data_IF_922292552571
#
_entry.id   IF_922292552571
#
_cell.length_a   1.000
_cell.length_b   1.000
_cell.length_c   1.000
_cell.angle_alpha   90.00
_cell.angle_beta   90.00
_cell.angle_gamma   90.00
#
_symmetry.space_group_name_H-M   'P 1'
#
loop_
_entity.id
_entity.type
_entity.pdbx_description
1 polymer ?
#
# COMPACT_ATOMS: atom_id res chain seq x y z
N UNK A 1 -40.93 52.12 50.29
CA UNK A 1 -41.04 50.71 50.48
C UNK A 1 -41.02 50.41 48.51
N UNK A 2 -40.54 48.90 48.16
CA UNK A 2 -39.71 48.32 47.77
C UNK A 2 -39.81 48.38 45.86
N UNK A 3 -38.97 48.50 44.93
CA UNK A 3 -37.76 47.82 45.13
C UNK A 3 -37.32 48.25 43.52
N UNK A 4 -35.79 48.74 43.59
CA UNK A 4 -35.39 48.46 42.46
C UNK A 4 -35.05 47.45 41.83
N UNK A 5 -35.45 46.97 40.26
CA UNK A 5 -34.81 45.65 39.50
C UNK A 5 -34.48 46.56 37.93
N UNK A 6 -32.81 46.79 38.50
CA UNK A 6 -31.97 46.59 36.67
C UNK A 6 -32.04 45.25 36.26
N UNK A 7 -32.56 45.07 34.97
CA UNK A 7 -32.51 44.16 34.00
C UNK A 7 -31.31 44.31 33.31
N UNK A 8 -30.32 43.62 33.87
CA UNK A 8 -28.64 43.13 32.92
C UNK A 8 -28.84 42.18 32.02
N UNK A 9 -28.86 42.73 30.68
CA UNK A 9 -28.73 42.00 29.87
C UNK A 9 -27.32 41.48 29.50
N UNK A 10 -27.22 40.22 29.81
CA UNK A 10 -25.46 39.38 29.50
C UNK A 10 -25.92 38.78 27.90
N UNK A 11 -25.50 39.35 26.96
CA UNK A 11 -25.04 39.03 25.89
C UNK A 11 -23.68 37.95 25.75
N UNK A 12 -23.80 36.74 26.05
CA UNK A 12 -22.99 35.47 25.94
C UNK A 12 -22.74 35.85 24.23
N UNK A 13 -21.52 36.48 23.89
CA UNK A 13 -20.77 36.12 22.61
C UNK A 13 -20.14 34.15 22.75
N UNK A 14 -21.03 33.80 21.70
CA UNK A 14 -20.25 32.52 21.56
C UNK A 14 -19.34 32.67 20.58
N UNK A 15 -18.86 32.79 20.58
CA UNK A 15 -17.00 32.64 20.15
C UNK A 15 -16.86 31.36 19.57
N UNK A 16 -17.56 31.03 18.72
CA UNK A 16 -16.78 30.08 17.39
C UNK A 16 -15.71 29.89 16.97
N UNK A 17 -14.28 29.17 17.92
CA UNK A 17 -13.22 29.18 17.20
C UNK A 17 -13.21 27.85 16.63
N UNK A 18 -13.16 28.58 15.15
CA UNK A 18 -13.15 27.62 13.80
C UNK A 18 -11.80 26.74 13.48
N UNK A 19 -11.89 25.75 14.59
CA UNK A 19 -10.81 24.87 14.78
C UNK A 19 -9.69 24.95 12.77
N UNK A 20 -8.93 25.41 12.99
CA UNK A 20 -8.22 25.48 10.97
C UNK A 20 -7.81 24.05 10.74
N UNK A 21 -8.86 23.42 10.00
CA UNK A 21 -8.59 21.83 9.97
C UNK A 21 -7.34 22.09 8.47
N UNK A 22 -6.19 21.49 9.05
CA UNK A 22 -5.29 21.47 8.42
C UNK A 22 -6.08 20.88 6.63
N UNK A 23 -5.67 21.30 5.64
CA UNK A 23 -5.79 21.12 4.24
C UNK A 23 -5.35 19.64 3.74
N UNK A 24 -5.45 18.57 2.77
CA UNK A 24 -4.98 17.51 2.83
C UNK A 24 -4.05 18.26 2.07
N UNK A 25 -2.72 17.34 1.49
CA UNK A 25 -1.57 18.04 0.04
C UNK A 25 -2.53 17.43 -0.79
N UNK A 26 -2.29 18.39 -2.30
CA UNK A 26 -2.75 18.54 -3.38
C UNK A 26 -3.50 17.47 -4.02
N UNK A 27 -1.62 16.60 -4.02
CA UNK A 27 -1.87 15.13 -4.48
C UNK A 27 -3.05 14.57 -4.06
N UNK A 28 -3.61 14.10 -2.49
CA UNK A 28 -4.64 14.14 -2.15
C UNK A 28 -5.87 14.38 -2.73
N UNK A 29 -6.03 15.95 -2.85
CA UNK A 29 -7.42 16.20 -3.55
C UNK A 29 -7.50 15.75 -4.87
N UNK A 30 -5.93 15.91 -4.98
CA UNK A 30 -6.52 15.08 -6.98
C UNK A 30 -6.54 13.75 -6.97
N UNK A 31 -6.38 12.95 -5.86
CA UNK A 31 -6.65 11.41 -6.11
C UNK A 31 -8.28 11.11 -5.80
N UNK A 32 -8.83 12.04 -4.58
CA UNK A 32 -10.14 11.92 -4.39
C UNK A 32 -11.36 12.49 -5.62
N UNK A 33 -10.41 13.46 -6.38
CA UNK A 33 -11.19 13.82 -7.62
C UNK A 33 -11.22 12.59 -8.74
N UNK A 34 -10.09 12.16 -8.86
CA UNK A 34 -10.36 11.27 -9.90
C UNK A 34 -10.60 9.93 -10.00
N UNK A 35 -11.08 9.52 -8.63
CA UNK A 35 -11.45 8.65 -7.88
C UNK A 35 -13.08 8.32 -7.87
N UNK A 36 -13.69 9.70 -8.29
CA UNK A 36 -15.09 9.89 -7.58
C UNK A 36 -15.32 10.23 -9.52
N UNK A 37 -14.32 10.89 -10.23
CA UNK A 37 -14.83 10.60 -11.93
C UNK A 37 -14.23 9.29 -12.24
N UNK A 38 -13.83 8.68 -12.16
CA UNK A 38 -13.49 6.89 -12.48
C UNK A 38 -15.13 6.24 -11.80
N UNK A 39 -15.38 6.49 -11.10
CA UNK A 39 -16.67 5.92 -10.41
C UNK A 39 -17.87 6.54 -10.74
N UNK A 40 -17.80 7.23 -11.35
CA UNK A 40 -19.37 8.15 -12.06
C UNK A 40 -18.95 7.57 -13.86
N UNK A 41 -17.98 7.15 -14.09
CA UNK A 41 -17.90 6.80 -15.47
C UNK A 41 -19.16 5.40 -15.70
N UNK A 42 -19.79 5.92 -17.02
CA UNK A 42 -20.90 4.53 -17.10
C UNK A 42 -19.82 3.90 -18.42
N UNK A 43 -18.57 4.31 -18.70
CA UNK A 43 -18.14 3.00 -20.02
C UNK A 43 -16.70 2.92 -18.95
N UNK A 44 -16.02 1.82 -19.62
CA UNK A 44 -14.74 1.12 -19.32
C UNK A 44 -13.95 2.50 -19.40
N UNK A 45 -12.83 2.78 -18.36
CA UNK A 45 -12.03 4.00 -18.97
C UNK A 45 -10.47 3.50 -18.44
N UNK A 46 -10.08 4.04 -18.55
CA UNK A 46 -8.29 3.56 -17.91
C UNK A 46 -8.24 4.01 -16.61
N UNK A 47 -8.25 2.67 -15.11
CA UNK A 47 -7.43 3.04 -14.58
C UNK A 47 -5.92 3.48 -13.76
N UNK A 48 -5.17 3.71 -14.78
CA UNK A 48 -4.21 4.32 -15.02
C UNK A 48 -3.77 5.38 -14.01
N UNK A 49 -4.62 6.28 -14.77
CA UNK A 49 -4.78 7.81 -14.12
C UNK A 49 -5.24 8.00 -12.61
N UNK A 50 -6.09 7.17 -12.19
CA UNK A 50 -6.43 7.05 -10.50
C UNK A 50 -5.58 6.38 -9.91
N UNK A 51 -4.70 5.34 -10.16
CA UNK A 51 -3.79 4.67 -9.90
C UNK A 51 -2.84 5.57 -9.44
N UNK A 52 -2.51 6.52 -10.73
CA UNK A 52 -0.94 7.09 -10.01
C UNK A 52 -1.38 8.55 -9.51
N UNK A 53 -2.22 8.98 -8.98
CA UNK A 53 -2.87 9.80 -8.06
C UNK A 53 -2.43 9.05 -6.66
N UNK A 54 -3.21 8.32 -6.73
CA UNK A 54 -2.94 7.20 -5.80
C UNK A 54 -1.53 6.87 -5.06
N UNK A 55 -0.54 6.48 -5.85
CA UNK A 55 0.75 6.60 -5.42
C UNK A 55 1.45 7.96 -5.27
N UNK A 56 1.07 9.01 -6.00
CA UNK A 56 1.33 10.36 -5.44
C UNK A 56 0.77 10.99 -4.09
N UNK A 57 -0.54 10.51 -4.00
CA UNK A 57 -0.91 10.54 -2.58
C UNK A 57 -0.61 10.05 -1.37
N UNK A 58 0.09 9.12 -1.49
CA UNK A 58 0.88 7.95 -0.70
C UNK A 58 1.97 9.07 -0.46
N UNK A 59 3.06 9.48 -1.61
CA UNK A 59 4.00 9.78 -1.29
C UNK A 59 3.57 11.81 -0.89
N UNK A 60 3.21 12.02 -1.03
CA UNK A 60 2.30 12.98 -0.29
C UNK A 60 2.09 13.01 1.30
N UNK A 61 1.53 11.84 1.37
CA UNK A 61 0.95 11.62 2.69
C UNK A 61 1.98 11.05 3.57
N UNK A 62 3.26 10.25 3.16
CA UNK A 62 4.34 10.04 3.76
C UNK A 62 5.40 11.27 3.96
N UNK A 63 5.50 12.11 2.99
CA UNK A 63 6.45 13.25 3.11
C UNK A 63 6.72 14.12 4.39
N UNK A 64 8.22 13.83 5.10
CA UNK A 64 8.64 14.74 5.81
C UNK A 64 8.03 16.06 5.76
N UNK A 65 7.24 16.56 7.10
CA UNK A 65 7.33 18.26 7.25
C UNK A 65 8.65 18.82 8.32
N UNK A 66 8.70 19.89 8.53
CA UNK A 66 9.59 20.49 9.09
C UNK A 66 9.72 20.24 10.47
N UNK A 67 8.81 19.29 11.32
CA UNK A 67 9.41 19.01 12.81
C UNK A 67 9.48 17.08 12.04
N UNK A 68 10.04 16.57 10.99
CA UNK A 68 10.69 15.57 10.99
C UNK A 68 9.58 14.32 10.99
N UNK A 69 8.44 14.42 11.33
CA UNK A 69 7.16 13.88 10.81
C UNK A 69 6.53 13.78 9.78
N UNK A 70 6.05 12.65 9.24
CA UNK A 70 5.04 12.34 8.09
C UNK A 70 3.82 13.28 8.14
N UNK A 71 2.85 13.61 7.13
CA UNK A 71 1.41 14.84 6.98
C UNK A 71 0.76 13.46 7.89
N UNK A 72 0.89 12.21 7.52
CA UNK A 72 -0.48 11.26 8.33
C UNK A 72 -0.04 11.39 9.84
N UNK A 73 1.34 12.09 10.60
CA UNK A 73 1.62 12.10 11.75
C UNK A 73 0.88 13.38 12.39
N UNK A 74 0.94 14.28 11.12
CA UNK A 74 0.69 15.16 11.96
C UNK A 74 -0.85 16.01 11.88
N UNK A 75 -1.60 15.20 11.28
CA UNK A 75 -3.18 14.89 11.70
C UNK A 75 -3.21 14.93 12.87
N UNK A 76 -4.25 15.45 13.37
CA UNK A 76 -4.91 15.66 14.77
C UNK A 76 -6.07 14.35 14.71
N UNK A 77 -6.61 13.43 15.58
CA UNK A 77 -6.97 12.28 15.75
C UNK A 77 -8.05 12.33 14.78
N UNK A 78 -8.97 13.85 14.58
CA UNK A 78 -10.45 13.74 14.02
C UNK A 78 -9.78 13.68 12.45
N UNK A 79 -8.85 14.62 12.25
CA UNK A 79 -8.54 14.93 10.69
C UNK A 79 -7.94 13.37 10.31
N UNK A 80 -7.45 12.60 11.09
CA UNK A 80 -6.90 11.00 11.12
C UNK A 80 -8.12 10.71 10.70
N UNK A 81 -9.07 10.04 11.51
CA UNK A 81 -10.19 9.22 11.38
C UNK A 81 -11.02 10.20 9.99
N UNK A 82 -11.38 11.48 9.66
CA UNK A 82 -11.75 11.73 8.85
C UNK A 82 -11.12 11.18 7.32
N UNK A 83 -9.60 11.34 7.68
CA UNK A 83 -8.78 11.19 6.15
C UNK A 83 -8.96 9.35 5.73
N UNK A 84 -9.59 8.54 6.93
CA UNK A 84 -9.30 7.34 6.82
C UNK A 84 -10.82 6.68 6.17
N UNK A 85 -11.64 7.77 6.37
CA UNK A 85 -13.12 7.43 5.56
C UNK A 85 -13.15 8.58 3.88
N UNK A 86 -12.58 9.63 4.12
CA UNK A 86 -12.33 10.60 2.68
C UNK A 86 -11.63 9.68 1.37
N UNK A 87 -10.34 8.93 1.99
CA UNK A 87 -9.05 8.32 1.25
C UNK A 87 -9.86 6.82 0.68
N UNK A 88 -11.22 6.32 0.60
CA UNK A 88 -11.84 5.46 -0.12
C UNK A 88 -10.20 4.48 -1.01
N UNK A 89 -10.11 3.56 -0.79
CA UNK A 89 -9.06 2.52 -2.11
C UNK A 89 -7.56 2.46 -1.27
N UNK A 90 -7.29 3.72 -0.38
CA UNK A 90 -5.96 4.06 0.44
C UNK A 90 -6.00 3.47 1.98
N UNK A 91 -5.05 2.63 2.35
CA UNK A 91 -4.83 1.88 3.44
C UNK A 91 -3.81 2.99 4.09
N UNK A 92 -4.06 3.67 4.86
CA UNK A 92 -3.37 4.91 5.94
C UNK A 92 -2.93 4.14 7.37
N UNK A 93 -1.84 4.49 7.84
CA UNK A 93 -1.36 4.05 9.27
C UNK A 93 -0.41 4.92 9.94
N UNK A 94 -0.68 5.15 11.48
CA UNK A 94 0.39 6.21 12.40
C UNK A 94 0.37 5.46 13.53
N UNK A 95 1.43 5.55 14.46
CA UNK A 95 2.06 5.01 15.74
C UNK A 95 3.47 4.06 15.03
N UNK A 96 2.74 2.61 15.47
CA UNK A 96 3.81 1.55 15.51
C UNK A 96 4.06 1.53 14.42
N UNK A 97 3.27 1.77 13.19
CA UNK A 97 3.79 1.80 11.77
C UNK A 97 2.91 3.01 11.28
N UNK A 98 3.91 3.26 10.19
CA UNK A 98 3.31 4.60 9.81
C UNK A 98 3.43 4.69 8.26
N UNK A 99 2.36 4.11 7.37
CA UNK A 99 2.55 4.14 6.12
C UNK A 99 1.01 4.73 5.49
N UNK A 100 1.24 5.01 4.06
CA UNK A 100 0.01 5.22 3.41
C UNK A 100 -0.12 4.65 1.52
N UNK A 101 -0.55 3.70 1.70
CA UNK A 101 -0.43 2.22 0.49
C UNK A 101 -1.73 2.73 -0.29
N UNK A 102 -2.21 2.47 -1.83
CA UNK A 102 -2.91 1.97 -2.35
C UNK A 102 -3.38 0.15 -1.79
N UNK A 103 -4.68 0.57 -1.61
CA UNK A 103 -5.45 -0.82 -1.02
C UNK A 103 -5.04 -1.85 -2.41
N UNK A 104 -4.71 -2.86 -2.58
CA UNK A 104 -4.51 -3.62 -3.99
C UNK A 104 -5.78 -3.99 -4.17
N UNK A 105 -7.17 -4.47 -3.37
CA UNK A 105 -7.85 -5.34 -3.36
C UNK A 105 -9.35 -4.53 -3.87
N UNK A 106 -8.94 -3.21 -3.02
CA UNK A 106 -10.32 -2.36 -3.99
C UNK A 106 -9.62 -1.60 -5.83
N UNK A 107 -8.33 -1.33 -5.71
CA UNK A 107 -8.23 -1.39 -7.23
C UNK A 107 -8.26 -2.22 -7.97
N UNK A 108 -8.71 -3.57 -7.49
CA UNK A 108 -9.04 -4.95 -8.24
C UNK A 108 -10.37 -4.84 -8.59
N UNK A 109 -11.40 -4.36 -8.00
CA UNK A 109 -12.64 -4.18 -8.33
C UNK A 109 -12.96 -3.28 -8.68
N UNK A 110 -12.12 -2.00 -8.16
CA UNK A 110 -12.16 -0.52 -9.40
C UNK A 110 -12.15 -1.21 -10.79
N UNK A 111 -10.74 -1.80 -11.00
CA UNK A 111 -11.13 -2.07 -12.51
C UNK A 111 -11.65 -2.93 -13.28
N UNK A 112 -12.28 -4.07 -12.48
CA UNK A 112 -13.29 -5.27 -12.43
C UNK A 112 -14.45 -4.12 -13.02
N UNK A 113 -14.93 -3.60 -12.62
CA UNK A 113 -16.03 -2.63 -12.78
C UNK A 113 -16.18 -1.50 -13.93
N UNK A 114 -14.53 -0.83 -13.74
CA UNK A 114 -14.74 0.52 -14.84
C UNK A 114 -13.70 0.82 -15.81
N UNK A 115 -12.60 -0.77 -15.11
CA UNK A 115 -11.21 -0.83 -16.20
C UNK A 115 -11.21 -0.89 -17.35
N UNK A 116 -10.12 -1.01 -18.21
CA UNK A 116 -9.49 -1.82 -19.06
C UNK A 116 -8.88 -3.20 -19.34
N UNK A 117 -9.19 -3.63 -20.25
CA UNK A 117 -8.46 -5.70 -19.56
C UNK A 117 -7.48 -5.56 -19.34
N UNK A 118 -6.17 -4.80 -19.12
CA UNK A 118 -4.90 -4.28 -19.41
C UNK A 118 -5.08 -4.62 -17.50
N UNK A 119 -5.86 -3.32 -17.47
CA UNK A 119 -5.93 -2.92 -15.90
C UNK A 119 -6.38 -3.73 -14.64
N UNK A 120 -8.07 -4.81 -15.23
CA UNK A 120 -8.20 -5.69 -14.67
C UNK A 120 -7.39 -6.79 -14.33
N UNK A 121 -6.49 -7.20 -15.41
CA UNK A 121 -5.34 -8.12 -15.16
C UNK A 121 -4.23 -7.51 -14.24
N UNK A 122 -4.06 -6.48 -14.50
CA UNK A 122 -2.79 -5.80 -13.59
C UNK A 122 -3.33 -5.62 -11.94
N UNK A 123 -4.17 -4.91 -11.58
CA UNK A 123 -4.48 -5.00 -10.28
C UNK A 123 -4.85 -6.53 -9.63
N UNK A 124 -5.68 -7.57 -10.64
CA UNK A 124 -5.97 -8.88 -9.96
C UNK A 124 -4.29 -9.74 -9.66
N UNK A 125 -3.47 -9.06 -10.41
CA UNK A 125 -2.17 -9.70 -10.33
C UNK A 125 -1.68 -9.17 -8.66
N UNK A 126 -1.86 -7.75 -8.97
CA UNK A 126 -1.27 -6.97 -7.93
C UNK A 126 -2.04 -7.73 -6.64
N UNK A 127 -3.33 -7.90 -6.52
CA UNK A 127 -4.19 -8.11 -5.26
C UNK A 127 -3.69 -9.72 -5.06
N UNK A 128 -2.99 -10.32 -6.02
CA UNK A 128 -2.93 -11.88 -5.68
C UNK A 128 -1.13 -11.33 -4.96
N UNK A 129 -0.30 -10.91 -5.54
CA UNK A 129 0.82 -10.62 -5.19
C UNK A 129 1.21 -9.66 -3.87
N UNK A 130 -0.41 -8.99 -3.33
CA UNK A 130 -0.18 -8.41 -2.03
C UNK A 130 -1.05 -9.68 -0.99
N UNK A 131 -0.30 -9.97 -0.28
CA UNK A 131 -0.89 -11.21 0.91
C UNK A 131 -1.82 -10.52 2.32
N UNK A 132 -1.47 -10.72 3.39
CA UNK A 132 -2.25 -10.34 4.42
C UNK A 132 -1.13 -9.05 4.83
N UNK A 133 -2.44 -7.98 5.30
CA UNK A 133 -1.90 -6.90 5.90
C UNK A 133 -0.99 -5.98 4.57
N UNK A 134 -1.08 -6.60 3.57
CA UNK A 134 -0.32 -5.91 2.23
C UNK A 134 1.49 -6.29 2.32
N UNK A 135 1.48 -7.39 3.27
CA UNK A 135 2.75 -7.91 2.92
C UNK A 135 3.20 -8.47 2.18
N UNK A 136 4.11 -8.57 0.82
CA UNK A 136 4.14 -9.48 -0.47
C UNK A 136 3.66 -11.13 -0.05
N UNK A 137 3.06 -11.89 -0.83
CA UNK A 137 2.35 -13.00 -0.38
C UNK A 137 3.41 -14.31 -0.64
N UNK A 138 4.83 -13.64 -0.96
CA UNK A 138 5.84 -14.83 -0.90
C UNK A 138 6.43 -14.43 0.47
N UNK A 139 5.94 -13.59 1.33
CA UNK A 139 6.45 -13.56 2.66
C UNK A 139 5.03 -14.36 3.73
N UNK A 140 5.74 -15.07 4.76
CA UNK A 140 5.00 -15.49 5.96
C UNK A 140 5.03 -14.63 6.66
N UNK A 141 3.93 -13.79 7.32
CA UNK A 141 4.01 -13.15 8.73
C UNK A 141 4.77 -14.19 9.64
N UNK A 142 5.13 -13.71 10.11
CA UNK A 142 5.81 -14.18 12.41
C UNK A 142 5.82 -12.74 12.51
N UNK A 143 5.82 -13.24 13.79
CA UNK A 143 5.56 -12.46 15.27
C UNK A 143 7.28 -11.19 15.52
N UNK A 144 8.24 -11.92 14.77
CA UNK A 144 10.06 -10.87 14.64
C UNK A 144 9.99 -11.09 13.54
N UNK A 145 10.20 -11.39 12.49
CA UNK A 145 10.27 -11.18 11.24
C UNK A 145 9.82 -11.74 10.12
N UNK A 146 9.61 -11.30 9.10
CA UNK A 146 8.50 -12.02 7.94
C UNK A 146 9.67 -12.92 7.05
N UNK A 147 9.70 -14.40 7.12
CA UNK A 147 10.54 -14.89 5.89
C UNK A 147 9.80 -15.62 5.11
N UNK A 148 10.22 -15.44 3.93
CA UNK A 148 10.30 -15.76 2.62
C UNK A 148 9.56 -17.42 2.33
N UNK A 149 8.81 -17.03 1.68
CA UNK A 149 7.84 -18.86 1.56
C UNK A 149 8.61 -19.40 0.00
N UNK A 150 9.60 -20.09 0.68
CA UNK A 150 10.49 -21.06 -0.50
C UNK A 150 10.00 -22.51 -0.37
N UNK A 151 9.99 -23.07 -1.92
CA UNK A 151 9.37 -24.44 -1.92
C UNK A 151 7.45 -24.26 -1.88
N UNK A 152 7.16 -23.20 -2.06
CA UNK A 152 5.55 -23.19 -2.48
C UNK A 152 5.38 -23.22 -3.70
N UNK A 153 6.41 -22.92 -4.60
CA UNK A 153 6.17 -22.90 -5.84
C UNK A 153 5.64 -21.08 -6.31
N UNK A 154 5.02 -20.57 -5.18
CA UNK A 154 4.60 -18.96 -5.05
C UNK A 154 6.14 -17.87 -6.02
N UNK A 155 7.14 -17.85 -5.47
CA UNK A 155 7.76 -17.28 -6.32
C UNK A 155 7.52 -17.22 -7.47
N UNK A 156 8.19 -18.49 -8.18
CA UNK A 156 8.12 -18.81 -9.60
C UNK A 156 6.30 -18.57 -10.62
N UNK A 157 5.34 -18.95 -9.62
CA UNK A 157 4.41 -18.23 -10.07
C UNK A 157 3.62 -16.30 -10.37
N UNK A 158 4.61 -16.02 -9.35
CA UNK A 158 4.40 -14.79 -9.34
C UNK A 158 5.09 -13.88 -10.48
N UNK A 159 6.11 -14.52 -10.41
CA UNK A 159 7.55 -14.27 -12.17
C UNK A 159 6.86 -14.49 -13.21
N UNK A 160 6.45 -15.70 -13.53
CA UNK A 160 5.90 -16.17 -14.91
C UNK A 160 4.83 -15.32 -14.87
N UNK A 161 3.58 -15.29 -14.48
CA UNK A 161 2.14 -14.06 -14.41
C UNK A 161 2.88 -12.86 -14.84
N UNK A 162 3.86 -12.21 -14.01
CA UNK A 162 4.51 -10.87 -14.53
C UNK A 162 4.93 -10.80 -15.77
N UNK A 163 5.58 -11.67 -16.05
CA UNK A 163 6.30 -11.97 -17.37
C UNK A 163 4.89 -11.81 -18.49
N UNK A 164 4.11 -12.91 -18.25
CA UNK A 164 2.55 -12.76 -19.32
C UNK A 164 2.07 -11.56 -19.21
N UNK A 165 2.09 -10.90 -18.34
CA UNK A 165 1.54 -9.79 -18.10
C UNK A 165 1.98 -8.59 -19.14
N UNK A 166 3.49 -8.51 -18.72
CA UNK A 166 4.65 -7.64 -19.63
C UNK A 166 4.06 -8.04 -21.20
N UNK A 167 4.30 -9.64 -21.34
CA UNK A 167 4.32 -9.81 -22.95
C UNK A 167 3.20 -9.61 -23.39
N UNK A 168 1.83 -9.26 -22.63
CA UNK A 168 0.22 -9.23 -23.38
C UNK A 168 0.71 -7.73 -23.53
N UNK A 169 0.73 -6.51 -22.36
CA UNK A 169 0.51 -5.21 -22.21
C UNK A 169 1.87 -4.55 -22.23
N UNK A 170 2.99 -4.42 -22.92
CA UNK A 170 4.12 -4.23 -22.71
C UNK A 170 4.25 -2.57 -22.60
N UNK A 171 3.35 -2.10 -22.81
CA UNK A 171 3.32 -0.39 -22.20
C UNK A 171 2.51 0.12 -20.97
N UNK A 172 1.42 -0.85 -20.39
CA UNK A 172 0.53 -1.10 -19.49
C UNK A 172 1.78 -1.07 -18.06
N UNK A 173 1.75 -0.06 -17.21
CA UNK A 173 2.28 -0.07 -16.03
C UNK A 173 3.73 -0.79 -15.88
N UNK A 174 4.47 -0.09 -16.92
CA UNK A 174 5.95 -0.66 -17.26
C UNK A 174 6.60 -0.63 -15.97
N UNK A 175 6.87 0.59 -15.41
CA UNK A 175 7.48 0.50 -14.27
C UNK A 175 7.24 -0.17 -13.19
N UNK A 176 5.83 -0.90 -12.69
CA UNK A 176 5.53 -1.38 -11.53
C UNK A 176 5.39 -2.71 -12.05
N UNK A 177 5.66 -2.84 -13.19
CA UNK A 177 5.40 -4.44 -13.78
C UNK A 177 7.45 -4.75 -13.15
N UNK A 178 8.08 -4.11 -13.89
CA UNK A 178 9.51 -4.36 -14.16
C UNK A 178 10.60 -4.46 -12.69
N UNK A 179 9.62 -3.40 -11.74
CA UNK A 179 10.26 -3.10 -10.24
C UNK A 179 9.85 -4.70 -9.73
N UNK A 180 8.21 -5.07 -9.73
CA UNK A 180 8.04 -7.06 -9.38
C UNK A 180 9.18 -7.63 -9.74
N UNK A 181 9.05 -7.55 -11.66
CA UNK A 181 10.53 -8.63 -11.62
C UNK A 181 11.53 -8.35 -10.93
N UNK A 182 12.42 -7.38 -11.12
CA UNK A 182 13.48 -7.11 -10.21
C UNK A 182 13.37 -7.74 -8.79
N UNK A 183 11.96 -7.14 -8.12
CA UNK A 183 12.02 -7.42 -6.59
C UNK A 183 11.96 -9.18 -6.28
N UNK A 184 11.56 -10.05 -7.26
CA UNK A 184 10.91 -11.34 -7.29
C UNK A 184 12.78 -11.88 -7.75
N UNK A 185 13.35 -11.38 -9.02
CA UNK A 185 14.26 -12.03 -9.05
C UNK A 185 15.79 -11.72 -7.74
N UNK A 186 15.89 -10.34 -7.53
CA UNK A 186 16.48 -10.28 -5.89
C UNK A 186 15.97 -11.29 -4.90
N UNK A 187 14.62 -11.32 -4.81
CA UNK A 187 14.48 -12.68 -3.56
C UNK A 187 15.12 -13.96 -3.73
N UNK A 188 14.68 -14.43 -5.11
CA UNK A 188 15.28 -15.60 -5.81
C UNK A 188 17.10 -15.69 -6.14
N UNK A 189 17.59 -14.75 -6.30
CA UNK A 189 19.19 -14.75 -5.98
C UNK A 189 19.60 -14.89 -4.86
N UNK A 190 19.05 -14.22 -3.45
CA UNK A 190 19.16 -14.22 -2.73
C UNK A 190 18.85 -15.84 -2.24
N UNK A 191 18.10 -16.21 -2.25
CA UNK A 191 17.84 -17.26 -1.86
C UNK A 191 18.75 -18.36 -2.54
N UNK A 192 19.50 -18.54 -3.59
CA UNK A 192 20.57 -19.21 -4.52
C UNK A 192 21.62 -19.05 -3.37
N UNK A 193 22.03 -18.16 -2.41
CA UNK A 193 22.75 -17.81 -2.22
C UNK A 193 23.21 -18.64 -0.58
N UNK A 194 21.81 -18.88 -0.01
CA UNK A 194 21.82 -19.36 1.03
C UNK A 194 22.14 -20.51 0.64
N UNK A 195 21.18 -21.48 -0.19
CA UNK A 195 21.31 -22.50 -0.68
C UNK A 195 23.04 -23.06 -0.59
N UNK A 196 23.55 -22.24 -1.44
CA UNK A 196 25.25 -22.54 -1.87
C UNK A 196 25.71 -22.66 -0.01
N UNK A 197 25.37 -21.80 0.73
CA UNK A 197 25.94 -21.53 2.05
C UNK A 197 25.78 -22.76 2.65
N UNK A 198 24.03 -23.22 2.82
CA UNK A 198 24.06 -24.65 3.40
C UNK A 198 24.36 -25.81 3.19
N UNK A 199 24.38 -25.86 1.50
CA UNK A 199 25.19 -27.30 1.17
C UNK A 199 26.61 -26.92 1.54
N UNK A 200 27.55 -25.66 1.34
CA UNK A 200 28.94 -26.04 1.59
C UNK A 200 28.91 -25.71 3.32
N UNK A 201 28.23 -25.72 4.45
CA UNK A 201 27.74 -26.01 5.49
C UNK A 201 27.95 -27.35 5.95
N UNK A 202 26.80 -27.95 5.28
CA UNK A 202 26.58 -29.97 5.27
C UNK A 202 28.18 -30.24 4.86
N UNK A 203 28.47 -30.01 3.83
CA UNK A 203 29.74 -30.81 2.89
C UNK A 203 30.99 -30.56 3.74
N UNK A 204 31.08 -29.68 4.74
CA UNK A 204 32.25 -28.85 5.55
C UNK A 204 32.21 -29.85 7.08
N UNK A 205 31.35 -30.53 7.30
CA UNK A 205 31.10 -31.73 8.59
C UNK A 205 31.03 -32.74 8.30
N UNK A 206 30.71 -32.91 7.41
CA UNK A 206 30.37 -34.57 7.13
C UNK A 206 31.85 -35.44 6.76
N UNK A 207 32.24 -36.19 7.59
CA UNK A 207 33.54 -36.93 7.33
C UNK A 207 32.82 -38.03 6.85
N UNK A 208 34.16 -38.79 6.44
CA UNK A 208 33.41 -39.61 5.07
C UNK A 208 33.38 -41.13 5.84
N UNK A 209 32.47 -41.42 6.04
CA UNK A 209 31.88 -42.79 6.17
C UNK A 209 32.50 -43.98 5.70
N UNK A 210 33.75 -44.36 5.75
CA UNK A 210 33.88 -45.55 4.44
C UNK A 210 32.94 -46.73 4.69
N UNK A 211 32.77 -47.02 3.25
CA UNK A 211 31.72 -48.02 2.75
C UNK A 211 32.61 -49.53 3.15
N UNK A 212 31.32 -50.36 4.25
CA UNK A 212 31.91 -51.51 4.27
C UNK A 212 30.88 -52.61 3.75
N UNK A 213 30.90 -53.21 2.46
CA UNK A 213 30.44 -54.32 1.87
C UNK A 213 29.99 -55.72 2.45
N UNK A 214 29.11 -55.78 1.94
CA UNK A 214 28.52 -57.04 1.83
C UNK A 214 27.65 -57.71 0.66
#
# INVERSE_FOLDING_TARGET
MPKKLALAFVLAAASTLALAQTALPTAVQNYIHLLASTEASTSAVSIAPVYQAALDAQTALMQLTSTEQTVVETLSDSEFENAQNTLRGMVIARGYEIYANPEPNFFAHLAEKHGLPEDISFFQLTAKASGEKQIPAYLKDRATTPCVRYGEHIITELYENWQRYQRRWPLAYTQIVQQNLTDLEEVYSKSSVIFYRAIHAVASHSKPVRAYYN
#
